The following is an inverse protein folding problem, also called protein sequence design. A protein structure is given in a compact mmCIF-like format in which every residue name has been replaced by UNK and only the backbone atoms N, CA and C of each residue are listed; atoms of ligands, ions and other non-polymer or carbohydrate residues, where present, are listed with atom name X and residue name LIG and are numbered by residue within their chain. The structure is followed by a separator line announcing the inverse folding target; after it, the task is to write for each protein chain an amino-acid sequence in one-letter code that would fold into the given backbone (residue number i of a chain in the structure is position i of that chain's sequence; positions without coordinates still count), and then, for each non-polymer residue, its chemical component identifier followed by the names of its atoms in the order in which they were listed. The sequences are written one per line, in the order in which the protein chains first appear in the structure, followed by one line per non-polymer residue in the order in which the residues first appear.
data_IF_873000512091
#
_entry.id   IF_873000512091
#
_cell.length_a   1.000
_cell.length_b   1.000
_cell.length_c   1.000
_cell.angle_alpha   90.00
_cell.angle_beta   90.00
_cell.angle_gamma   90.00
#
_symmetry.space_group_name_H-M   'P 1'
#
loop_
_entity.id
_entity.type
_entity.pdbx_description
1 polymer ?
#
# COMPACT_ATOMS: atom_id res chain seq x y z
N UNK A 1 9.54 -8.71 -34.88
CA UNK A 1 9.52 -9.55 -33.71
C UNK A 1 8.44 -10.49 -33.59
N UNK A 2 9.06 -11.71 -34.43
CA UNK A 2 8.03 -12.91 -34.51
C UNK A 2 7.65 -13.28 -33.24
N UNK A 3 8.55 -13.74 -32.28
CA UNK A 3 8.21 -14.64 -31.17
C UNK A 3 7.14 -13.92 -30.47
N UNK A 4 7.22 -12.00 -30.28
CA UNK A 4 6.30 -11.91 -29.06
C UNK A 4 4.56 -12.60 -29.96
N UNK A 5 4.39 -12.34 -31.32
CA UNK A 5 2.89 -12.34 -32.34
C UNK A 5 3.16 -13.74 -31.38
N UNK A 6 4.00 -15.14 -31.81
CA UNK A 6 3.52 -16.55 -32.28
C UNK A 6 3.55 -16.89 -30.34
N UNK A 7 4.18 -16.13 -29.06
CA UNK A 7 3.56 -16.11 -27.82
C UNK A 7 2.06 -15.66 -27.80
N UNK A 8 1.89 -14.97 -27.97
CA UNK A 8 0.45 -13.80 -27.34
C UNK A 8 -0.56 -14.66 -28.48
N UNK A 9 -0.54 -15.40 -30.09
CA UNK A 9 -1.32 -16.77 -30.56
C UNK A 9 -1.75 -17.82 -29.78
N UNK A 10 -0.37 -18.23 -29.20
CA UNK A 10 -0.26 -19.44 -28.24
C UNK A 10 -1.28 -19.01 -26.73
N UNK A 11 -0.88 -17.66 -26.44
CA UNK A 11 -1.55 -17.44 -24.88
C UNK A 11 -3.11 -17.85 -25.83
N UNK A 12 -3.93 -17.07 -26.54
CA UNK A 12 -5.11 -16.83 -26.90
C UNK A 12 -5.43 -18.22 -27.17
N UNK A 13 -4.54 -19.12 -28.36
CA UNK A 13 -5.36 -20.29 -28.47
C UNK A 13 -5.71 -21.59 -27.53
N UNK A 14 -4.49 -21.20 -26.42
CA UNK A 14 -4.94 -21.93 -25.17
C UNK A 14 -5.84 -21.10 -24.09
N UNK A 15 -6.62 -20.36 -24.16
CA UNK A 15 -7.44 -19.48 -23.21
C UNK A 15 -8.49 -20.28 -22.84
N UNK A 16 -9.05 -20.79 -23.47
CA UNK A 16 -10.60 -21.78 -22.86
C UNK A 16 -9.66 -22.69 -22.04
N UNK A 17 -8.83 -23.37 -22.72
CA UNK A 17 -8.04 -24.67 -21.84
C UNK A 17 -7.94 -24.40 -20.71
N UNK A 18 -7.17 -23.19 -20.61
CA UNK A 18 -6.10 -22.30 -19.54
C UNK A 18 -7.59 -22.35 -18.25
N UNK A 19 -8.94 -21.43 -18.90
CA UNK A 19 -9.96 -21.33 -17.85
C UNK A 19 -10.58 -22.47 -17.35
N UNK A 20 -10.55 -23.19 -18.01
CA UNK A 20 -11.07 -24.59 -17.38
C UNK A 20 -10.38 -25.48 -16.76
N UNK A 21 -8.91 -25.49 -16.86
CA UNK A 21 -8.02 -26.62 -15.93
C UNK A 21 -8.13 -25.47 -14.77
N UNK A 22 -8.38 -26.99 -13.92
CA UNK A 22 -7.73 -26.31 -12.44
C UNK A 22 -6.29 -27.01 -12.22
N UNK A 23 -5.26 -25.65 -11.76
CA UNK A 23 -3.99 -26.11 -11.37
C UNK A 23 -4.03 -27.33 -10.51
N UNK A 24 -3.09 -28.06 -10.74
CA UNK A 24 -2.65 -28.99 -10.04
C UNK A 24 -3.08 -28.80 -8.41
N UNK A 25 -3.48 -29.34 -7.07
CA UNK A 25 -3.34 -28.95 -6.26
C UNK A 25 -1.62 -29.74 -5.74
N UNK A 26 -0.88 -28.88 -5.21
CA UNK A 26 0.28 -29.41 -4.29
C UNK A 26 -0.28 -29.87 -3.31
N UNK A 27 0.36 -31.10 -2.96
CA UNK A 27 0.65 -31.24 -1.73
C UNK A 27 1.46 -31.13 -1.01
N UNK A 28 1.12 -31.19 0.52
CA UNK A 28 2.07 -30.73 1.43
C UNK A 28 3.38 -31.01 1.84
N UNK A 29 3.56 -32.55 1.25
CA UNK A 29 4.78 -33.08 0.56
C UNK A 29 6.14 -32.28 0.09
N UNK A 30 5.01 -32.01 -1.29
CA UNK A 30 5.43 -31.42 -2.26
C UNK A 30 6.09 -29.83 -2.34
N UNK A 31 5.18 -29.46 -1.54
CA UNK A 31 5.19 -27.95 -0.91
C UNK A 31 6.52 -27.69 -0.15
N UNK A 32 6.41 -29.03 1.12
CA UNK A 32 7.83 -28.41 1.70
C UNK A 32 8.72 -29.03 0.71
N UNK A 33 9.29 -29.61 0.06
CA UNK A 33 10.11 -30.12 -1.22
C UNK A 33 10.41 -28.87 -1.86
N UNK A 34 9.71 -27.98 -2.64
CA UNK A 34 10.15 -26.84 -3.16
C UNK A 34 10.24 -25.71 -2.44
N UNK A 35 9.93 -25.71 -1.28
CA UNK A 35 10.20 -24.36 0.22
C UNK A 35 12.13 -24.67 0.18
N UNK A 36 12.22 -25.77 0.12
CA UNK A 36 13.43 -26.23 1.08
C UNK A 36 14.71 -26.73 -0.14
N UNK A 37 14.25 -26.67 -1.57
CA UNK A 37 15.00 -26.39 -2.78
C UNK A 37 14.83 -25.11 -3.27
N UNK A 38 13.75 -24.57 -3.19
CA UNK A 38 13.73 -22.46 -3.24
C UNK A 38 13.74 -21.66 -2.55
N UNK A 39 13.63 -22.00 -1.07
CA UNK A 39 13.60 -21.25 -0.09
C UNK A 39 14.36 -21.46 1.03
N UNK A 40 16.04 -21.98 0.96
CA UNK A 40 16.44 -22.71 1.16
C UNK A 40 16.59 -21.96 3.19
N UNK A 41 15.98 -20.44 3.09
CA UNK A 41 15.91 -19.61 4.11
C UNK A 41 14.64 -20.19 5.28
N UNK A 42 13.71 -20.96 4.43
CA UNK A 42 12.03 -21.24 5.10
C UNK A 42 12.54 -22.10 6.61
N UNK A 43 13.67 -22.39 6.97
CA UNK A 43 13.06 -23.64 8.11
C UNK A 43 14.38 -22.94 9.07
N UNK A 44 15.41 -22.72 9.15
CA UNK A 44 16.24 -22.64 9.45
C UNK A 44 17.31 -21.48 9.61
N UNK A 45 16.78 -20.18 8.84
CA UNK A 45 17.41 -19.43 8.05
C UNK A 45 16.58 -17.99 8.83
N UNK A 46 15.21 -18.57 9.64
CA UNK A 46 14.68 -17.50 9.62
C UNK A 46 15.06 -16.67 11.41
N UNK A 47 14.79 -15.50 11.65
CA UNK A 47 15.35 -14.64 12.83
C UNK A 47 14.57 -13.79 13.33
N UNK A 48 13.85 -13.63 14.60
CA UNK A 48 13.35 -12.75 15.05
C UNK A 48 13.86 -11.37 14.87
N UNK A 49 13.25 -10.09 14.33
CA UNK A 49 13.49 -8.42 14.42
C UNK A 49 14.09 -8.04 15.77
N UNK A 50 14.98 -8.25 15.93
CA UNK A 50 15.56 -7.23 17.21
C UNK A 50 15.44 -5.87 17.63
N UNK A 51 15.02 -4.90 16.93
CA UNK A 51 15.15 -3.51 16.83
C UNK A 51 14.26 -3.08 16.26
N UNK A 52 13.51 -1.89 16.27
CA UNK A 52 12.44 -1.50 15.27
C UNK A 52 10.57 -1.50 15.81
N UNK A 53 10.62 -1.10 14.87
CA UNK A 53 8.64 -1.19 14.90
C UNK A 53 8.68 -2.67 14.61
N UNK A 54 9.47 -3.05 13.86
CA UNK A 54 8.66 -5.11 13.84
C UNK A 54 9.60 -5.97 14.10
N UNK A 55 10.21 -5.70 15.68
CA UNK A 55 10.72 -6.55 16.81
C UNK A 55 9.83 -6.77 17.60
N UNK A 56 9.62 -8.70 17.47
CA UNK A 56 8.37 -8.85 18.18
C UNK A 56 7.07 -9.61 17.36
N UNK A 57 7.43 -8.94 15.86
CA UNK A 57 6.32 -9.71 15.04
C UNK A 57 6.49 -11.07 14.31
N UNK A 58 7.32 -11.72 14.98
CA UNK A 58 7.67 -13.22 14.62
C UNK A 58 8.82 -13.20 13.74
N UNK A 59 9.26 -14.28 13.48
CA UNK A 59 10.36 -14.71 12.25
C UNK A 59 10.15 -14.17 11.07
N UNK A 60 11.44 -13.51 10.40
CA UNK A 60 11.57 -13.16 9.17
C UNK A 60 13.00 -14.06 8.77
N UNK A 61 12.55 -14.52 6.94
CA UNK A 61 14.32 -14.53 6.75
C UNK A 61 15.43 -13.63 6.84
N UNK A 62 16.69 -14.35 6.96
CA UNK A 62 17.82 -13.53 7.75
C UNK A 62 17.65 -12.49 6.75
N UNK A 63 17.91 -12.30 5.12
CA UNK A 63 17.61 -11.20 4.50
C UNK A 63 16.77 -10.01 4.71
N UNK A 64 15.69 -10.45 4.93
CA UNK A 64 14.30 -9.39 5.14
C UNK A 64 14.28 -9.25 6.93
N UNK A 65 14.59 -9.79 7.59
CA UNK A 65 15.32 -9.11 8.94
C UNK A 65 16.41 -8.20 8.86
N UNK A 66 17.31 -8.27 8.18
CA UNK A 66 18.50 -7.36 7.96
C UNK A 66 18.02 -6.48 7.58
N UNK A 67 17.21 -6.58 6.42
CA UNK A 67 16.21 -4.94 5.59
C UNK A 67 15.91 -4.28 6.96
N UNK A 68 15.04 -5.04 7.49
CA UNK A 68 13.89 -3.96 8.39
C UNK A 68 14.65 -3.69 9.79
N UNK A 69 16.38 -4.26 9.88
CA UNK A 69 17.08 -3.79 10.61
C UNK A 69 18.36 -3.07 10.44
N UNK A 70 18.20 -2.77 9.27
CA UNK A 70 19.16 -1.98 8.28
C UNK A 70 20.14 -0.59 9.00
N UNK A 71 21.10 -0.52 9.44
CA UNK A 71 21.76 0.01 10.01
C UNK A 71 21.50 1.47 9.69
N UNK A 72 22.12 2.66 10.15
CA UNK A 72 22.05 4.05 9.65
C UNK A 72 23.26 4.29 8.77
N UNK A 73 22.28 4.46 7.67
CA UNK A 73 23.76 4.73 6.72
C UNK A 73 24.59 5.87 7.33
N UNK A 74 24.37 6.75 8.19
CA UNK A 74 25.18 7.84 8.71
C UNK A 74 26.32 6.98 9.61
N UNK A 75 27.17 8.08 9.31
CA UNK A 75 28.31 7.40 10.52
C UNK A 75 28.05 7.38 11.88
N UNK A 76 28.46 6.73 12.85
CA UNK A 76 28.44 6.90 14.18
C UNK A 76 28.44 8.23 14.71
N UNK A 77 29.90 9.00 14.24
CA UNK A 77 30.66 9.97 14.66
C UNK A 77 29.89 11.36 14.10
N UNK A 78 28.66 11.02 12.80
CA UNK A 78 28.38 12.11 12.19
C UNK A 78 27.28 12.99 13.40
N UNK A 79 28.03 14.32 13.58
CA UNK A 79 27.08 15.22 14.24
C UNK A 79 26.66 16.51 13.13
N UNK A 80 25.25 16.26 13.05
CA UNK A 80 24.48 16.85 12.32
C UNK A 80 24.23 18.57 12.34
N UNK A 81 24.58 19.18 11.59
CA UNK A 81 24.40 20.72 11.60
C UNK A 81 22.53 21.01 11.20
N UNK A 82 21.91 21.80 12.20
CA UNK A 82 21.24 22.50 11.95
C UNK A 82 21.08 23.25 10.70
N UNK A 83 20.42 22.79 9.56
CA UNK A 83 20.44 23.85 8.28
C UNK A 83 19.44 24.60 7.88
N UNK A 84 18.21 23.84 8.40
CA UNK A 84 16.89 24.24 8.18
C UNK A 84 15.93 24.04 9.36
N UNK A 85 15.62 25.43 10.01
CA UNK A 85 14.34 25.24 11.21
C UNK A 85 13.35 25.68 11.05
N UNK A 86 12.16 24.97 11.20
CA UNK A 86 10.72 24.72 10.71
C UNK A 86 9.75 24.22 11.79
N UNK A 87 8.67 25.07 12.07
CA UNK A 87 7.66 25.09 12.98
C UNK A 87 7.14 23.42 12.93
N UNK A 88 6.86 22.93 11.36
CA UNK A 88 6.44 21.34 11.35
C UNK A 88 7.05 20.69 10.15
N UNK A 89 8.03 19.56 10.47
CA UNK A 89 9.01 18.73 9.69
C UNK A 89 7.92 17.77 9.35
N UNK A 90 7.63 17.41 7.90
CA UNK A 90 6.53 16.35 7.62
C UNK A 90 7.69 15.49 6.09
N UNK A 91 7.73 14.45 6.60
CA UNK A 91 8.60 13.29 6.33
C UNK A 91 7.71 12.15 5.49
N UNK A 92 7.65 12.36 3.90
CA UNK A 92 6.95 11.93 2.80
C UNK A 92 6.46 12.99 2.06
N UNK A 93 6.20 12.48 0.68
CA UNK A 93 5.51 13.41 -0.31
C UNK A 93 4.44 12.76 -1.15
N UNK A 94 3.83 11.78 -0.29
CA UNK A 94 2.65 11.10 -1.06
C UNK A 94 1.40 11.45 -0.56
N UNK A 95 0.31 11.01 -0.34
CA UNK A 95 -0.89 11.69 -0.58
C UNK A 95 -1.52 12.35 1.20
N UNK A 96 -0.80 11.39 1.92
CA UNK A 96 -0.76 11.52 3.34
C UNK A 96 -0.14 12.93 3.90
N UNK A 97 1.21 13.08 3.32
CA UNK A 97 2.49 13.96 3.57
C UNK A 97 1.73 15.37 2.72
N UNK A 98 0.89 15.39 1.97
CA UNK A 98 0.57 16.14 0.77
C UNK A 98 -0.60 16.85 2.10
N UNK A 99 -1.75 15.80 2.09
CA UNK A 99 -2.81 16.11 3.13
C UNK A 99 -2.69 17.29 4.27
N UNK A 100 -1.65 16.87 4.99
CA UNK A 100 -0.96 17.23 5.90
C UNK A 100 -0.25 18.67 5.50
N UNK A 101 0.07 19.03 4.53
CA UNK A 101 0.71 20.10 4.16
C UNK A 101 -0.44 21.18 3.87
N UNK A 102 -1.48 20.57 3.32
CA UNK A 102 -2.52 21.21 2.75
C UNK A 102 -3.28 21.69 4.31
N UNK A 103 -3.79 20.97 4.64
CA UNK A 103 -3.97 21.16 6.23
C UNK A 103 -3.48 22.22 7.18
N UNK A 104 -2.02 22.54 6.83
CA UNK A 104 -1.21 23.86 7.73
C UNK A 104 -1.64 25.01 7.02
N UNK A 105 -1.91 24.93 5.64
CA UNK A 105 -2.12 25.98 4.87
C UNK A 105 -3.11 27.12 5.59
N UNK A 106 -2.55 28.40 5.57
CA UNK A 106 -3.33 29.78 6.29
C UNK A 106 -2.90 29.73 7.89
N UNK A 107 -2.45 28.56 8.46
CA UNK A 107 -2.08 28.50 9.75
C UNK A 107 -0.81 29.37 10.46
N UNK A 108 0.14 30.26 9.22
CA UNK A 108 0.61 30.72 9.70
C UNK A 108 2.35 30.21 10.27
N UNK A 109 2.20 29.29 10.29
CA UNK A 109 3.63 28.03 10.95
C UNK A 109 4.03 27.93 9.72
N UNK A 110 5.77 27.93 9.74
CA UNK A 110 6.68 27.46 9.00
C UNK A 110 6.60 25.50 8.41
N UNK A 111 6.17 25.54 7.27
CA UNK A 111 6.34 24.02 7.24
C UNK A 111 7.36 23.80 6.11
N UNK A 112 8.25 22.15 6.88
CA UNK A 112 8.79 22.00 5.14
C UNK A 112 8.66 20.61 5.35
N UNK A 113 8.30 20.04 4.14
CA UNK A 113 8.17 18.75 3.69
C UNK A 113 9.40 18.18 3.14
N UNK A 114 9.60 16.98 3.59
CA UNK A 114 11.05 16.45 2.94
C UNK A 114 10.66 15.35 2.21
N UNK A 115 11.21 14.92 1.14
CA UNK A 115 10.80 13.98 -0.08
C UNK A 115 12.02 13.08 -0.47
N UNK A 116 11.85 12.10 -0.90
CA UNK A 116 12.88 10.99 -0.86
C UNK A 116 13.15 11.31 -2.40
N UNK A 117 12.39 11.73 -3.72
CA UNK A 117 12.18 12.02 -4.86
C UNK A 117 11.43 12.99 -5.46
N UNK A 118 11.09 13.72 -6.33
CA UNK A 118 10.44 14.88 -6.74
C UNK A 118 9.03 14.98 -5.95
N UNK A 119 8.65 16.43 -5.03
CA UNK A 119 7.66 16.19 -4.86
C UNK A 119 6.44 15.66 -5.74
N UNK A 120 5.39 14.56 -5.37
CA UNK A 120 4.46 14.13 -6.21
C UNK A 120 4.97 12.85 -7.01
N UNK A 121 6.38 12.53 -7.17
CA UNK A 121 6.86 11.15 -6.79
C UNK A 121 7.14 10.63 -5.58
N UNK A 122 5.24 9.67 -5.80
CA UNK A 122 5.21 8.92 -4.78
C UNK A 122 4.39 7.46 -4.94
N UNK A 123 3.93 6.35 -4.12
CA UNK A 123 3.06 5.74 -5.16
C UNK A 123 1.99 5.81 -5.32
N UNK A 124 1.56 7.05 -4.39
CA UNK A 124 0.09 7.83 -4.86
C UNK A 124 -0.07 8.04 -5.92
N UNK A 125 0.87 8.38 -6.88
CA UNK A 125 0.75 9.02 -7.94
C UNK A 125 0.28 7.90 -9.17
N UNK A 126 1.49 6.54 -8.68
CA UNK A 126 1.15 5.32 -9.48
C UNK A 126 -0.05 4.38 -9.00
N UNK A 127 -1.40 5.10 -8.28
CA UNK A 127 -1.80 4.40 -7.45
C UNK A 127 -3.48 4.59 -8.72
N UNK A 128 -3.73 3.74 -9.61
CA UNK A 128 -4.92 3.86 -10.60
C UNK A 128 -5.63 2.83 -9.94
N UNK A 129 -7.18 3.01 -10.72
CA UNK A 129 -8.34 1.74 -10.67
C UNK A 129 -8.79 2.58 -9.73
N UNK A 130 -8.45 3.44 -8.96
CA UNK A 130 -9.52 4.13 -7.74
C UNK A 130 -9.96 4.10 -6.16
N UNK A 131 -10.07 4.28 -5.41
CA UNK A 131 -10.39 4.89 -4.02
C UNK A 131 -11.47 4.02 -3.57
N UNK A 132 -11.32 3.27 -2.33
CA UNK A 132 -12.61 2.89 -1.73
C UNK A 132 -13.28 3.88 -0.93
N UNK A 133 -14.29 3.90 -0.65
CA UNK A 133 -15.15 4.82 0.35
C UNK A 133 -16.26 4.21 0.21
N UNK A 134 -17.09 4.72 1.45
CA UNK A 134 -18.57 4.20 1.69
C UNK A 134 -19.55 5.39 1.18
N UNK A 135 -19.88 5.11 -0.39
CA UNK A 135 -20.78 6.64 -1.13
C UNK A 135 -21.77 6.01 -2.11
N UNK A 136 -21.72 4.38 -1.86
CA UNK A 136 -23.14 3.55 -2.47
C UNK A 136 -23.96 4.25 -1.30
N UNK A 137 -25.45 4.16 -2.27
CA UNK A 137 -26.71 3.75 -1.46
C UNK A 137 -27.03 3.01 -0.35
N UNK A 138 -26.45 2.01 -0.78
CA UNK A 138 -26.54 0.42 0.00
C UNK A 138 -25.33 0.27 1.16
N UNK A 139 -24.51 1.17 1.13
CA UNK A 139 -23.05 0.77 1.62
C UNK A 139 -23.10 2.09 3.14
N UNK A 140 -21.83 1.79 3.99
CA UNK A 140 -21.61 2.71 5.12
C UNK A 140 -20.37 2.27 5.70
N UNK A 141 -20.01 3.39 6.05
CA UNK A 141 -18.96 3.48 6.63
C UNK A 141 -18.35 1.85 7.84
N UNK A 142 -19.61 1.80 8.31
CA UNK A 142 -19.28 0.03 9.15
C UNK A 142 -19.38 -0.92 8.28
N UNK A 143 -19.95 -0.98 7.31
CA UNK A 143 -19.73 -2.06 6.28
C UNK A 143 -18.31 -2.15 5.51
N UNK A 144 -17.94 -0.87 5.27
CA UNK A 144 -16.65 -0.76 4.55
C UNK A 144 -15.69 -0.58 5.79
N UNK A 145 -15.76 -1.08 7.25
CA UNK A 145 -14.59 -1.46 8.04
C UNK A 145 -14.26 -2.39 8.64
N UNK A 146 -15.94 -3.40 8.18
CA UNK A 146 -15.94 -5.02 8.38
C UNK A 146 -15.42 -5.69 7.44
N UNK A 147 -15.54 -5.21 5.79
CA UNK A 147 -15.23 -5.78 4.58
C UNK A 147 -13.33 -5.48 4.48
N UNK A 148 -12.88 -4.64 4.89
CA UNK A 148 -11.93 -4.00 5.47
C UNK A 148 -10.72 -4.49 6.19
N UNK A 149 -11.75 -4.69 7.02
CA UNK A 149 -10.97 -5.86 8.54
C UNK A 149 -10.55 -7.37 8.15
N UNK A 150 -11.96 -7.36 7.34
CA UNK A 150 -11.45 -8.97 7.00
C UNK A 150 -10.49 -9.25 5.84
N UNK A 151 -10.39 -8.07 4.89
CA UNK A 151 -9.68 -8.22 4.13
C UNK A 151 -8.13 -8.42 4.58
N UNK A 152 -8.12 -7.36 5.49
CA UNK A 152 -6.84 -7.37 6.36
C UNK A 152 -6.46 -8.52 7.13
N UNK A 153 -7.00 -9.69 7.07
CA UNK A 153 -7.07 -10.43 8.09
C UNK A 153 -6.69 -10.56 9.51
N UNK A 154 -7.71 -9.64 10.06
CA UNK A 154 -7.78 -9.22 11.40
C UNK A 154 -5.93 -8.31 11.96
N UNK A 155 -4.93 -8.22 10.88
CA UNK A 155 -3.86 -7.44 11.32
C UNK A 155 -3.91 -5.88 11.49
N UNK A 156 -5.15 -5.17 10.48
CA UNK A 156 -5.62 -4.12 10.81
C UNK A 156 -5.21 -3.40 11.79
N UNK A 157 -5.62 -2.19 12.48
CA UNK A 157 -4.97 -1.39 13.42
C UNK A 157 -6.74 -1.17 13.18
N UNK A 158 -7.43 -1.62 14.74
CA UNK A 158 -8.80 -1.01 14.32
C UNK A 158 -9.15 0.21 14.72
N UNK A 159 -8.44 0.79 15.33
CA UNK A 159 -8.62 2.35 15.61
C UNK A 159 -7.98 2.96 14.17
N UNK A 160 -7.33 2.78 13.41
CA UNK A 160 -6.75 3.44 12.21
C UNK A 160 -7.62 3.37 11.24
N UNK A 161 -8.17 1.81 10.96
CA UNK A 161 -9.24 1.85 10.03
C UNK A 161 -10.61 1.86 10.54
N UNK A 162 -11.00 2.70 11.63
CA UNK A 162 -12.14 3.31 11.97
C UNK A 162 -12.08 4.85 11.19
N UNK A 163 -11.05 5.39 11.53
CA UNK A 163 -10.84 6.73 11.08
C UNK A 163 -10.73 6.59 9.80
N UNK A 164 -10.23 5.92 9.35
CA UNK A 164 -10.41 5.75 7.51
C UNK A 164 -11.91 6.05 7.00
N UNK A 165 -12.57 4.78 7.41
CA UNK A 165 -13.65 4.39 6.82
C UNK A 165 -14.91 5.22 7.80
N UNK A 166 -14.60 6.05 8.63
CA UNK A 166 -15.52 7.19 8.86
C UNK A 166 -15.43 8.04 8.17
N UNK A 167 -13.89 8.77 7.74
CA UNK A 167 -13.92 9.96 7.21
C UNK A 167 -13.74 9.82 5.49
N UNK A 168 -13.97 8.17 4.76
CA UNK A 168 -13.80 7.85 3.74
C UNK A 168 -14.25 8.96 2.47
N UNK A 169 -15.60 8.68 3.06
CA UNK A 169 -16.62 9.34 2.09
C UNK A 169 -16.20 11.06 1.85
N UNK A 170 -16.19 11.53 2.88
CA UNK A 170 -15.93 13.16 2.76
C UNK A 170 -14.30 13.65 2.56
N UNK A 171 -13.48 12.74 2.86
CA UNK A 171 -12.77 12.87 1.99
C UNK A 171 -12.47 12.94 -0.03
N UNK A 172 -13.33 11.75 -0.07
CA UNK A 172 -13.58 12.27 -1.43
C UNK A 172 -14.04 13.31 -1.93
N UNK A 173 -14.89 13.59 -1.09
CA UNK A 173 -15.27 14.88 -1.54
C UNK A 173 -14.82 16.46 -1.20
N UNK A 174 -13.48 16.11 -0.12
CA UNK A 174 -12.95 16.77 -0.33
C UNK A 174 -11.81 17.06 -1.92
N UNK A 175 -11.01 15.90 -1.43
CA UNK A 175 -10.50 15.86 -3.15
C UNK A 175 -10.87 16.71 -4.19
N UNK A 176 -12.58 16.19 -4.45
CA UNK A 176 -13.07 16.84 -5.72
C UNK A 176 -12.89 18.37 -5.60
N UNK A 177 -13.27 18.91 -4.24
CA UNK A 177 -12.83 20.18 -4.39
C UNK A 177 -11.44 21.08 -4.27
N UNK A 178 -10.06 20.05 -4.42
CA UNK A 178 -8.86 20.34 -4.46
C UNK A 178 -8.54 19.73 -6.28
N UNK A 179 -10.00 19.65 -7.04
CA UNK A 179 -10.02 19.41 -8.70
C UNK A 179 -9.35 18.45 -8.73
N UNK A 180 -9.21 17.04 -8.11
CA UNK A 180 -9.32 15.57 -8.46
C UNK A 180 -10.11 14.97 -9.31
N UNK A 181 -10.29 15.05 -10.26
CA UNK A 181 -11.30 14.50 -11.51
C UNK A 181 -11.60 13.15 -10.81
N UNK A 182 -12.77 12.96 -10.57
CA UNK A 182 -12.94 11.25 -10.60
C UNK A 182 -14.27 10.72 -11.13
N UNK A 183 -14.28 9.54 -11.86
CA UNK A 183 -15.74 9.29 -13.13
C UNK A 183 -17.13 9.53 -12.29
N UNK A 184 -17.53 10.42 -13.02
CA UNK A 184 -19.18 10.58 -12.74
C UNK A 184 -20.14 10.23 -13.99
N UNK A 185 -21.55 9.83 -13.22
CA UNK A 185 -22.38 9.40 -14.10
C UNK A 185 -22.69 10.50 -14.83
N UNK A 186 -23.85 10.96 -15.71
CA UNK A 186 -24.80 11.74 -16.44
C UNK A 186 -25.25 12.89 -15.43
N UNK A 187 -25.90 12.34 -14.15
CA UNK A 187 -26.26 13.16 -13.35
C UNK A 187 -25.16 13.96 -12.16
N UNK A 188 -24.13 13.62 -12.45
CA UNK A 188 -22.84 14.52 -11.78
C UNK A 188 -22.88 13.27 -10.66
N UNK A 189 -22.98 12.63 -10.10
CA UNK A 189 -22.70 11.13 -9.22
C UNK A 189 -21.35 10.93 -9.79
N UNK A 190 -20.66 9.99 -8.27
CA UNK A 190 -19.74 9.35 -8.55
C UNK A 190 -19.94 7.81 -8.96
N UNK A 191 -19.13 7.74 -10.92
CA UNK A 191 -19.27 6.10 -10.66
C UNK A 191 -18.19 5.51 -9.78
N UNK A 192 -19.65 4.48 -9.21
CA UNK A 192 -19.08 3.60 -8.10
C UNK A 192 -19.06 1.99 -8.71
N UNK A 193 -18.41 1.40 -8.50
CA UNK A 193 -17.71 0.15 -8.49
C UNK A 193 -17.94 -0.55 -7.07
N UNK A 194 -17.98 -2.29 -7.31
CA UNK A 194 -18.25 -2.94 -6.31
C UNK A 194 -16.48 -2.67 -5.76
N UNK A 195 -15.90 -2.59 -4.41
CA UNK A 195 -14.56 -2.81 -4.04
C UNK A 195 -14.41 -4.20 -4.05
N UNK A 196 -12.94 -5.20 -4.08
CA UNK A 196 -12.51 -6.35 -4.22
C UNK A 196 -12.75 -7.22 -3.17
N UNK A 197 -14.08 -7.14 -2.66
CA UNK A 197 -14.06 -7.90 -1.24
C UNK A 197 -15.16 -8.79 -1.10
#
# INVERSE_FOLDING_TARGET
MDWAKDSLNKLETTREARLRSKPPEIGEDDTQKLLHQYHPDYLGMQREVRIGPNADNGKFPHELADLLESDSQLPLDFEPSVDIETDVLIVGGGGAGASAALALEGTGLSVHLATKLRLGDSNTVMAEGGIQAALGVNDSSRRHFADAYVGGHGRNNPELLRVLCENSADTIRWLGQLGCILDTNEDGTFQLRPGGG
#
